data_IF_110844733879
#
_entry.id   IF_110844733879
#
_cell.length_a   1.000
_cell.length_b   1.000
_cell.length_c   1.000
_cell.angle_alpha   90.00
_cell.angle_beta   90.00
_cell.angle_gamma   90.00
#
_symmetry.space_group_name_H-M   'P 1'
#
loop_
_entity.id
_entity.type
_entity.pdbx_description
1 polymer ?
#
# COMPACT_ATOMS: atom_id res chain seq x y z
N UNK A 1 -3.95 -1.28 -3.63
CA UNK A 1 -3.87 0.07 -2.97
C UNK A 1 -2.32 0.84 -3.55
N UNK A 2 -2.16 2.43 -3.54
CA UNK A 2 -1.38 3.04 -3.99
C UNK A 2 -0.46 3.59 -3.24
N UNK A 3 0.47 3.80 -2.02
CA UNK A 3 0.82 4.80 -1.10
C UNK A 3 2.09 5.58 -2.09
N UNK A 4 1.56 7.28 -1.71
CA UNK A 4 2.38 8.05 -1.96
C UNK A 4 3.20 9.04 -0.46
N UNK A 5 4.13 9.06 -0.70
CA UNK A 5 4.73 9.47 0.63
C UNK A 5 5.51 11.22 0.80
N UNK A 6 4.65 12.34 0.95
CA UNK A 6 5.59 13.66 1.01
C UNK A 6 6.25 14.39 2.21
N UNK A 7 7.44 15.11 2.02
CA UNK A 7 7.60 15.94 3.16
C UNK A 7 6.47 16.86 3.76
N UNK A 8 6.74 16.89 4.82
CA UNK A 8 5.61 17.59 5.32
C UNK A 8 6.24 18.89 6.36
N UNK A 9 5.76 19.76 6.88
CA UNK A 9 6.02 20.79 7.99
C UNK A 9 6.06 20.70 9.43
N UNK A 10 6.83 20.73 10.39
CA UNK A 10 6.57 20.36 11.63
C UNK A 10 5.43 20.19 12.28
N UNK A 11 4.45 20.86 11.64
CA UNK A 11 2.99 20.90 12.01
C UNK A 11 1.89 20.60 11.91
N UNK A 12 2.57 19.53 10.87
CA UNK A 12 1.27 18.99 10.29
C UNK A 12 -0.07 19.51 9.38
N UNK A 13 -0.74 19.42 9.03
CA UNK A 13 -2.08 20.14 8.05
C UNK A 13 -2.01 19.57 6.63
N UNK A 14 -0.84 18.96 5.89
CA UNK A 14 -0.99 18.87 5.00
C UNK A 14 -2.43 18.04 4.51
N UNK A 15 -2.49 16.98 5.22
CA UNK A 15 -3.76 16.59 4.81
C UNK A 15 -5.24 17.03 4.77
N UNK A 16 -5.04 18.59 5.80
CA UNK A 16 -6.34 18.93 5.78
C UNK A 16 -6.53 19.89 4.68
N UNK A 17 -5.21 19.97 4.09
CA UNK A 17 -5.15 20.98 2.88
C UNK A 17 -5.23 20.21 1.75
N UNK A 18 -4.50 18.71 1.75
CA UNK A 18 -4.87 18.21 0.24
C UNK A 18 -6.38 17.73 0.12
N UNK A 19 -7.46 16.85 1.38
CA UNK A 19 -8.42 16.56 1.04
C UNK A 19 -9.63 17.32 0.46
N UNK A 20 -10.00 18.96 0.95
CA UNK A 20 -10.71 19.43 0.04
C UNK A 20 -10.42 19.49 -1.30
N UNK A 21 -9.01 19.88 -1.65
CA UNK A 21 -8.53 19.88 -3.45
C UNK A 21 -9.00 18.51 -3.86
N UNK A 22 -8.68 17.12 -2.91
CA UNK A 22 -9.13 15.95 -4.00
C UNK A 22 -10.51 16.12 -3.63
N UNK A 23 -11.51 16.19 -3.02
CA UNK A 23 -12.89 16.68 -2.96
C UNK A 23 -13.25 17.17 -4.58
N UNK A 24 -12.88 18.68 -4.21
CA UNK A 24 -12.98 19.55 -5.36
C UNK A 24 -12.46 18.86 -6.94
N UNK A 25 -11.28 18.18 -7.46
CA UNK A 25 -11.36 17.91 -8.56
C UNK A 25 -11.64 16.50 -8.63
N UNK A 26 -12.31 15.73 -7.57
CA UNK A 26 -13.34 14.39 -8.12
C UNK A 26 -14.67 15.22 -8.24
N UNK A 27 -15.13 16.31 -8.08
CA UNK A 27 -16.26 16.74 -8.45
C UNK A 27 -16.09 17.26 -9.31
N UNK A 28 -14.86 17.57 -9.96
CA UNK A 28 -15.06 18.49 -11.75
C UNK A 28 -15.30 17.31 -12.71
N UNK A 29 -14.29 16.10 -12.01
CA UNK A 29 -14.42 14.84 -13.06
C UNK A 29 -16.09 14.11 -13.30
N UNK A 30 -16.95 14.58 -12.34
CA UNK A 30 -18.27 14.18 -12.19
C UNK A 30 -18.30 12.98 -11.26
N UNK A 31 -17.37 12.57 -10.49
CA UNK A 31 -17.43 12.13 -9.24
C UNK A 31 -18.06 12.21 -8.31
N UNK A 32 -18.69 10.82 -7.56
CA UNK A 32 -19.57 11.09 -6.25
C UNK A 32 -18.34 10.97 -5.21
N UNK A 33 -18.55 12.06 -4.36
CA UNK A 33 -17.19 11.87 -3.14
C UNK A 33 -18.50 12.09 -2.17
N UNK A 34 -17.91 11.52 -1.26
CA UNK A 34 -18.16 11.58 0.56
C UNK A 34 -16.96 11.71 1.13
N UNK A 35 -17.08 12.85 2.78
CA UNK A 35 -16.48 12.69 3.63
C UNK A 35 -16.18 11.54 4.67
N UNK A 36 -16.03 10.64 5.33
CA UNK A 36 -16.15 9.96 6.37
C UNK A 36 -14.73 10.05 7.25
N UNK A 37 -15.77 9.60 8.53
CA UNK A 37 -14.28 9.44 9.63
C UNK A 37 -13.65 7.78 10.13
N UNK A 38 -12.71 7.75 9.54
CA UNK A 38 -12.33 6.01 9.80
C UNK A 38 -11.44 5.80 10.42
N UNK A 39 -10.47 4.98 10.31
CA UNK A 39 -9.34 4.47 11.03
C UNK A 39 -8.53 4.97 11.29
N UNK A 40 -8.46 6.02 10.42
CA UNK A 40 -7.13 7.05 10.25
C UNK A 40 -7.46 8.39 10.69
N UNK A 41 -8.82 8.67 10.65
CA UNK A 41 -9.22 9.84 10.59
C UNK A 41 -10.34 10.28 9.88
N UNK A 42 -10.11 11.52 9.03
CA UNK A 42 -10.76 12.20 8.11
C UNK A 42 -10.55 11.46 7.27
N UNK A 43 -11.27 11.11 6.14
CA UNK A 43 -11.25 10.31 4.88
C UNK A 43 -12.01 10.77 3.99
N UNK A 44 -12.09 10.55 2.37
CA UNK A 44 -12.39 10.75 0.86
C UNK A 44 -12.72 9.54 0.16
N UNK A 45 -14.26 9.33 0.59
CA UNK A 45 -14.81 7.98 -0.08
C UNK A 45 -15.10 8.46 -1.04
N UNK A 46 -14.78 8.04 -2.83
CA UNK A 46 -15.48 8.20 -4.00
C UNK A 46 -15.66 7.67 -4.86
N UNK A 47 -16.39 7.77 -5.82
CA UNK A 47 -16.65 6.62 -7.09
C UNK A 47 -16.70 7.49 -8.13
N UNK A 48 -15.57 7.28 -9.28
CA UNK A 48 -14.99 8.32 -10.10
C UNK A 48 -15.42 7.65 -11.10
N UNK A 49 -15.66 8.19 -12.40
CA UNK A 49 -15.97 7.48 -14.13
C UNK A 49 -14.12 6.84 -14.27
N UNK A 50 -14.57 5.53 -14.62
CA UNK A 50 -13.25 4.74 -15.80
C UNK A 50 -13.79 4.14 -17.15
N UNK A 51 -12.57 3.89 -17.64
CA UNK A 51 -12.96 3.10 -18.71
C UNK A 51 -14.04 2.03 -19.09
N UNK A 52 -13.77 1.23 -17.99
CA UNK A 52 -14.85 0.24 -17.93
C UNK A 52 -16.18 0.19 -16.76
N UNK A 53 -16.47 1.39 -16.24
CA UNK A 53 -17.31 1.94 -15.62
C UNK A 53 -17.22 2.41 -14.48
N UNK A 54 -17.73 2.48 -13.16
CA UNK A 54 -17.56 3.41 -11.87
C UNK A 54 -16.26 2.87 -11.19
N UNK A 55 -15.90 3.68 -10.71
CA UNK A 55 -13.75 2.95 -9.76
C UNK A 55 -14.54 3.70 -8.34
N UNK A 56 -14.56 2.80 -7.37
CA UNK A 56 -14.66 3.14 -6.16
C UNK A 56 -13.51 3.38 -5.87
N UNK A 57 -13.46 4.50 -4.86
CA UNK A 57 -11.70 4.30 -4.39
C UNK A 57 -11.99 5.45 -2.95
N UNK A 58 -10.87 5.03 -1.78
CA UNK A 58 -10.90 5.73 -0.61
C UNK A 58 -9.26 6.00 -0.48
N UNK A 59 -9.29 7.44 -0.38
CA UNK A 59 -8.34 8.32 0.17
C UNK A 59 -8.13 8.58 1.55
N UNK A 60 -6.96 7.79 2.25
CA UNK A 60 -6.46 8.00 3.35
C UNK A 60 -4.95 8.38 3.62
N UNK A 61 -4.99 9.73 4.79
CA UNK A 61 -3.98 10.91 5.07
C UNK A 61 -3.65 10.31 5.87
N UNK A 62 -2.31 9.89 6.52
CA UNK A 62 -1.54 9.68 7.48
C UNK A 62 -0.17 10.69 7.63
N UNK A 63 -0.51 11.83 8.71
CA UNK A 63 0.74 12.32 9.22
C UNK A 63 1.70 12.16 10.25
N UNK A 64 2.53 12.22 10.09
CA UNK A 64 4.12 11.88 11.28
C UNK A 64 5.05 13.07 11.00
N UNK A 65 6.31 13.04 11.42
CA UNK A 65 7.15 13.66 11.95
C UNK A 65 7.64 14.10 10.46
N UNK A 66 7.53 15.20 9.94
CA UNK A 66 7.99 15.89 8.99
C UNK A 66 7.49 15.06 7.49
N UNK A 67 6.79 14.38 7.80
CA UNK A 67 6.21 13.41 6.44
C UNK A 67 4.68 13.58 6.63
N UNK A 68 3.95 13.16 5.54
CA UNK A 68 2.70 12.91 5.07
C UNK A 68 2.69 11.74 4.29
N UNK A 69 1.88 10.82 4.57
CA UNK A 69 1.12 9.32 3.64
C UNK A 69 0.27 9.18 2.88
N UNK A 70 -0.16 9.66 2.14
CA UNK A 70 -1.54 9.23 1.32
C UNK A 70 -1.69 7.89 0.90
N UNK A 71 -2.87 7.19 1.02
CA UNK A 71 -3.12 5.90 0.69
C UNK A 71 -4.41 5.85 -0.04
N UNK A 72 -4.14 5.13 -0.85
CA UNK A 72 -5.48 5.07 -1.90
C UNK A 72 -5.97 4.07 -2.20
N UNK A 73 -6.82 3.08 -1.45
CA UNK A 73 -7.61 2.23 -1.43
C UNK A 73 -8.69 2.04 -2.91
N UNK A 74 -8.57 1.26 -3.91
CA UNK A 74 -9.17 0.76 -4.77
C UNK A 74 -10.33 -0.44 -5.18
N UNK A 75 -11.72 -0.56 -4.77
CA UNK A 75 -11.99 -1.55 -5.37
C UNK A 75 -12.79 -2.07 -3.99
N UNK A 76 -12.88 -3.35 -3.60
CA UNK A 76 -13.20 -3.58 -2.38
C UNK A 76 -12.77 -3.49 -1.26
N UNK A 77 -11.47 -2.80 -1.11
CA UNK A 77 -10.99 -2.01 -0.08
C UNK A 77 -11.28 -0.92 0.19
N UNK A 78 -12.06 -0.29 -0.95
CA UNK A 78 -12.04 1.05 -0.59
C UNK A 78 -13.47 1.58 -0.11
N UNK A 79 -13.95 0.17 0.79
CA UNK A 79 -15.24 0.29 1.67
C UNK A 79 -15.00 -0.92 2.76
N UNK A 80 -16.01 -0.88 3.92
CA UNK A 80 -15.53 -1.63 4.71
C UNK A 80 -15.86 -3.10 4.26
N UNK A 81 -14.87 -4.10 4.48
CA UNK A 81 -14.62 -5.51 4.26
C UNK A 81 -13.49 -6.14 4.63
N UNK A 82 -13.32 -7.35 4.83
CA UNK A 82 -12.18 -7.95 5.20
C UNK A 82 -10.87 -7.61 4.10
N UNK A 83 -11.14 -7.29 2.88
CA UNK A 83 -9.97 -6.56 2.07
C UNK A 83 -10.13 -5.47 2.48
N UNK A 84 -10.08 -4.41 2.63
CA UNK A 84 -9.97 -3.16 3.71
C UNK A 84 -9.46 -3.45 4.77
N UNK A 85 -9.71 -4.00 5.86
CA UNK A 85 -9.06 -4.91 7.01
C UNK A 85 -7.84 -5.06 7.04
N UNK A 86 -7.37 -5.78 5.90
CA UNK A 86 -6.12 -6.56 5.56
C UNK A 86 -5.42 -5.60 5.33
N UNK A 87 -6.21 -4.76 4.10
CA UNK A 87 -5.28 -3.14 3.75
C UNK A 87 -4.68 -2.30 4.74
N UNK A 88 -5.58 -1.94 5.71
CA UNK A 88 -5.19 -0.77 6.69
C UNK A 88 -4.35 -1.91 7.77
N UNK A 89 -4.54 -3.05 7.81
CA UNK A 89 -3.32 -3.57 8.67
C UNK A 89 -2.17 -3.32 8.08
N UNK A 90 -1.80 -3.58 6.92
CA UNK A 90 -0.84 -3.25 5.67
C UNK A 90 -0.23 -1.96 5.90
N UNK A 91 -1.21 -0.90 5.84
CA UNK A 91 -0.64 0.08 6.12
C UNK A 91 -0.08 0.92 7.65
N UNK A 92 -0.78 0.09 8.57
CA UNK A 92 -0.30 0.16 9.96
C UNK A 92 1.12 -0.48 10.18
N UNK A 93 1.34 -1.28 9.69
CA UNK A 93 2.70 -1.59 9.20
C UNK A 93 3.56 -0.93 8.95
N UNK A 94 3.43 0.02 7.88
CA UNK A 94 4.39 0.84 6.87
C UNK A 94 5.26 1.67 7.78
N UNK A 95 6.54 1.99 7.69
CA UNK A 95 7.82 2.60 8.35
C UNK A 95 8.17 3.46 7.81
N UNK A 96 7.79 4.95 7.94
CA UNK A 96 8.50 6.16 6.97
C UNK A 96 9.68 6.74 7.73
N UNK A 97 10.52 6.44 6.88
CA UNK A 97 12.25 6.79 7.76
C UNK A 97 12.67 7.87 6.15
N UNK A 98 12.33 9.07 6.69
CA UNK A 98 12.14 10.38 6.10
C UNK A 98 13.84 11.03 5.81
N UNK A 99 14.85 11.02 6.70
CA UNK A 99 16.25 11.17 6.65
C UNK A 99 16.16 12.60 7.18
N UNK A 100 17.47 13.34 7.53
CA UNK A 100 17.06 14.41 8.20
C UNK A 100 18.00 15.85 7.65
N UNK A 101 17.24 15.36 5.85
CA UNK A 101 18.32 16.61 4.94
C UNK A 101 17.10 17.37 4.53
N UNK A 102 17.40 18.48 4.53
CA UNK A 102 16.27 19.81 4.19
C UNK A 102 15.57 19.20 2.90
N UNK A 103 14.13 19.97 2.48
CA UNK A 103 13.22 19.27 1.35
C UNK A 103 12.06 20.27 1.66
N UNK A 104 11.81 20.96 0.33
CA UNK A 104 10.44 21.40 0.54
C UNK A 104 9.54 20.43 0.73
N UNK A 105 8.08 21.88 1.64
CA UNK A 105 6.86 20.74 1.76
C UNK A 105 6.29 20.28 0.47
N UNK A 106 5.39 19.50 0.75
CA UNK A 106 4.91 18.69 -1.03
C UNK A 106 6.03 17.60 -1.70
N UNK A 107 7.32 18.06 -0.83
CA UNK A 107 7.87 17.34 -1.97
C UNK A 107 7.90 15.62 -1.90
N UNK A 108 7.65 14.95 -3.22
CA UNK A 108 7.70 13.45 -2.78
C UNK A 108 8.96 13.02 -2.04
N UNK A 109 8.72 11.75 -1.67
CA UNK A 109 9.64 10.93 -0.82
C UNK A 109 9.79 9.46 -1.83
N UNK A 110 11.00 9.42 -1.97
CA UNK A 110 11.03 8.10 -2.57
C UNK A 110 10.88 6.57 -1.59
N UNK A 111 10.09 5.65 -2.08
CA UNK A 111 9.94 5.01 -1.38
C UNK A 111 10.55 3.64 -1.79
N UNK A 112 11.52 3.09 -0.86
CA UNK A 112 12.34 2.36 -1.23
C UNK A 112 11.76 0.94 -0.32
N UNK A 113 11.66 -0.39 -0.73
CA UNK A 113 11.73 -1.46 0.02
C UNK A 113 12.44 -1.91 0.78
N UNK A 114 12.56 -2.50 2.13
CA UNK A 114 13.22 -2.74 3.13
C UNK A 114 14.10 -4.17 2.28
N UNK A 115 15.48 -3.77 2.42
CA UNK A 115 15.95 -5.58 2.36
C UNK A 115 15.86 -6.56 3.60
N UNK A 116 14.60 -6.80 2.91
CA UNK A 116 14.44 -8.15 3.62
C UNK A 116 15.56 -9.19 3.31
N UNK A 117 16.27 -9.75 4.41
CA UNK A 117 17.42 -10.58 3.92
C UNK A 117 16.74 -12.06 3.92
N UNK A 118 16.56 -12.13 3.30
CA UNK A 118 15.63 -13.85 2.67
C UNK A 118 16.23 -14.61 4.18
N UNK A 119 15.28 -15.47 4.93
CA UNK A 119 15.83 -15.94 5.37
C UNK A 119 15.89 -17.47 4.38
N UNK A 120 17.49 -17.80 4.62
CA UNK A 120 17.92 -18.89 3.52
C UNK A 120 17.38 -19.89 3.44
N UNK A 121 16.16 -20.16 2.01
CA UNK A 121 15.65 -21.03 1.31
C UNK A 121 16.41 -22.12 2.10
N UNK A 122 15.40 -23.03 3.51
CA UNK A 122 15.96 -24.64 3.29
C UNK A 122 16.39 -25.10 1.93
N UNK A 123 17.99 -25.53 1.79
CA UNK A 123 18.22 -26.44 1.07
C UNK A 123 17.84 -27.69 0.53
N UNK A 124 16.60 -27.51 -0.45
CA UNK A 124 15.98 -28.65 -0.49
C UNK A 124 17.02 -29.75 -0.36
N UNK A 125 16.41 -31.05 0.19
CA UNK A 125 18.12 -32.09 0.33
C UNK A 125 17.62 -32.50 -1.04
N UNK A 126 18.73 -32.46 -1.87
CA UNK A 126 18.92 -33.02 -2.90
C UNK A 126 18.51 -34.73 -2.78
N UNK A 127 17.49 -35.41 -3.09
CA UNK A 127 17.03 -36.52 -3.47
C UNK A 127 17.84 -37.51 -4.47
N UNK A 128 18.75 -37.85 -4.07
CA UNK A 128 19.72 -38.73 -4.84
C UNK A 128 18.88 -40.07 -5.67
N UNK A 129 18.57 -40.39 -6.87
CA UNK A 129 18.04 -41.18 -7.79
C UNK A 129 18.73 -42.39 -6.68
N UNK A 130 17.47 -43.76 -6.32
CA UNK A 130 18.26 -45.00 -5.81
C UNK A 130 18.49 -45.70 -6.69
N UNK A 131 19.45 -46.70 -5.61
CA UNK A 131 20.73 -47.15 -6.73
C UNK A 131 19.47 -48.26 -7.09
N UNK A 132 20.04 -48.54 -8.24
CA UNK A 132 19.21 -50.09 -8.78
C UNK A 132 20.02 -50.95 -8.02
N UNK A 133 19.16 -52.02 -7.56
CA UNK A 133 19.25 -53.29 -6.91
C UNK A 133 19.54 -54.02 -7.98
N UNK A 134 20.39 -54.81 -7.11
CA UNK A 134 21.43 -56.10 -7.96
C UNK A 134 20.50 -56.94 -9.03
N UNK A 135 20.44 -57.04 -10.16
CA UNK A 135 20.03 -57.72 -11.42
C UNK A 135 20.09 -58.95 -10.71
N UNK A 136 19.01 -60.18 -10.88
CA UNK A 136 19.35 -61.10 -10.82
C UNK A 136 19.09 -61.71 -12.54
N UNK A 137 20.11 -61.96 -12.92
CA UNK A 137 20.24 -62.99 -14.03
C UNK A 137 20.34 -64.39 -14.17
N UNK A 138 19.03 -64.86 -13.93
CA UNK A 138 18.58 -66.57 -14.47
C UNK A 138 19.50 -66.99 -15.47
N UNK A 139 20.03 -67.79 -15.93
CA UNK A 139 20.64 -68.10 -17.11
C UNK A 139 20.54 -69.81 -17.38
N UNK A 140 19.62 -69.76 -18.59
CA UNK A 140 19.17 -71.15 -18.41
C UNK A 140 20.06 -72.02 -19.62
#
# INVERSE_FOLDING_TARGET
MQLQVFAAPKSGGLWDEARPQIIASINESAGLVEEHIGTFGPEVWAQIPNEQGMQVVRFVGIEGPRWFLRAVFIGAAARPSDAAVFMEDAVRGLIVVRGNEAMPVGTPLVLTLPVIEDQAEPEAPVLLPPERGPEITEIR
#
